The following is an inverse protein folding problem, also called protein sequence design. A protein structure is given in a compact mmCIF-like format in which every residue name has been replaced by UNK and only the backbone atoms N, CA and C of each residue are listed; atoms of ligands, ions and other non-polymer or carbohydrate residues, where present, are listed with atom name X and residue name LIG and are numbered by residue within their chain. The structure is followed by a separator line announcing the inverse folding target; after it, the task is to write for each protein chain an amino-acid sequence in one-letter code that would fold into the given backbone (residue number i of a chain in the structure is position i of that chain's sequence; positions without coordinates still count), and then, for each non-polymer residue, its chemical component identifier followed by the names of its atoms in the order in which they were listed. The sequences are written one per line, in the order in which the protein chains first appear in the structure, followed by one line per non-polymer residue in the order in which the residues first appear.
data_IF_070397640032
#
_entry.id   IF_070397640032
#
_cell.length_a   1.000
_cell.length_b   1.000
_cell.length_c   1.000
_cell.angle_alpha   90.00
_cell.angle_beta   90.00
_cell.angle_gamma   90.00
#
_symmetry.space_group_name_H-M   'P 1'
#
loop_
_entity.id
_entity.type
_entity.pdbx_description
1 polymer ?
#
# COMPACT_ATOMS: atom_id res chain seq x y z
N UNK A 1 5.27 -32.38 -1.92
CA UNK A 1 4.58 -31.71 -0.59
C UNK A 1 5.15 -30.38 -0.80
N UNK A 2 6.61 -29.68 -0.59
CA UNK A 2 6.85 -28.24 -0.78
C UNK A 2 6.45 -27.69 -2.26
N UNK A 3 6.63 -28.42 -3.14
CA UNK A 3 6.24 -28.24 -4.48
C UNK A 3 5.08 -27.49 -4.64
N UNK A 4 4.06 -28.22 -4.36
CA UNK A 4 2.98 -27.57 -4.24
C UNK A 4 2.32 -26.42 -3.50
N UNK A 5 2.85 -26.09 -2.54
CA UNK A 5 3.12 -24.70 -1.83
C UNK A 5 3.48 -23.62 -2.62
N UNK A 6 4.76 -24.14 -3.16
CA UNK A 6 5.17 -23.19 -4.10
C UNK A 6 4.74 -22.65 -4.99
N UNK A 7 3.93 -23.60 -5.70
CA UNK A 7 3.35 -23.41 -7.26
C UNK A 7 1.80 -22.22 -6.53
N UNK A 8 1.54 -22.57 -6.00
CA UNK A 8 0.73 -21.85 -4.80
C UNK A 8 0.70 -20.49 -4.66
N UNK A 9 1.99 -20.16 -3.69
CA UNK A 9 2.77 -19.28 -3.55
C UNK A 9 3.08 -18.05 -4.83
N UNK A 10 3.27 -19.14 -6.20
CA UNK A 10 3.80 -18.27 -7.22
C UNK A 10 2.20 -17.57 -8.17
N UNK A 11 1.21 -18.25 -7.70
CA UNK A 11 -0.25 -18.23 -8.46
C UNK A 11 -0.55 -16.86 -7.78
N UNK A 12 -0.32 -16.94 -5.95
CA UNK A 12 -0.94 -15.91 -5.12
C UNK A 12 -0.09 -14.53 -5.60
N UNK A 13 1.15 -14.29 -6.02
CA UNK A 13 2.06 -13.32 -6.28
C UNK A 13 1.44 -12.91 -7.83
N UNK A 14 1.64 -13.94 -9.23
CA UNK A 14 0.45 -13.48 -10.05
C UNK A 14 -0.64 -12.87 -9.84
N UNK A 15 -1.47 -13.40 -9.45
CA UNK A 15 -3.09 -12.97 -8.83
C UNK A 15 -2.90 -11.28 -8.25
N UNK A 16 -1.86 -11.53 -7.39
CA UNK A 16 -1.92 -9.85 -6.66
C UNK A 16 -0.86 -9.01 -7.45
N UNK A 17 -0.13 -9.57 -8.45
CA UNK A 17 0.33 -8.20 -9.34
C UNK A 17 -0.62 -8.11 -10.00
N UNK A 18 -1.15 -8.96 -10.99
CA UNK A 18 -2.84 -8.93 -11.79
C UNK A 18 -4.02 -7.63 -11.13
N UNK A 19 -4.05 -7.83 -10.18
CA UNK A 19 -4.83 -7.30 -9.34
C UNK A 19 -4.47 -5.65 -9.00
N UNK A 20 -2.84 -5.62 -8.67
CA UNK A 20 -1.95 -4.20 -8.79
C UNK A 20 -2.27 -3.58 -10.23
N UNK A 21 -2.07 -4.08 -10.89
CA UNK A 21 -1.94 -3.63 -12.34
C UNK A 21 -3.34 -3.39 -13.27
N UNK A 22 -4.31 -3.58 -13.07
CA UNK A 22 -5.28 -3.47 -12.77
C UNK A 22 -6.05 -2.38 -12.41
N UNK A 23 -5.89 -2.24 -11.10
CA UNK A 23 -6.10 -1.14 -10.15
C UNK A 23 -5.88 0.31 -11.29
N UNK A 24 -4.63 0.80 -11.54
CA UNK A 24 -4.04 1.68 -12.44
C UNK A 24 -4.94 1.82 -13.45
N UNK A 25 -6.02 0.96 -14.39
CA UNK A 25 -6.73 0.90 -15.10
C UNK A 25 -7.70 1.57 -15.03
N UNK A 26 -8.24 0.31 -13.49
CA UNK A 26 -9.75 0.78 -13.21
C UNK A 26 -10.03 2.41 -12.85
N UNK A 27 -8.92 2.70 -11.42
CA UNK A 27 -8.80 4.59 -11.62
C UNK A 27 -8.78 5.29 -12.54
N UNK A 28 -8.23 5.17 -13.81
CA UNK A 28 -8.46 6.09 -14.96
C UNK A 28 -9.56 5.79 -15.46
N UNK A 29 -10.13 4.65 -15.87
CA UNK A 29 -11.68 4.44 -16.53
C UNK A 29 -12.48 5.11 -15.32
N UNK A 30 -12.50 5.00 -13.91
CA UNK A 30 -13.42 5.31 -13.09
C UNK A 30 -12.86 6.81 -13.23
N UNK A 31 -11.90 8.17 -13.09
CA UNK A 31 -11.76 8.71 -13.17
C UNK A 31 -12.56 9.70 -13.93
N UNK A 32 -12.41 8.93 -15.39
CA UNK A 32 -12.94 9.67 -16.78
C UNK A 32 -14.17 10.12 -16.51
N UNK A 33 -14.77 8.83 -16.55
CA UNK A 33 -16.32 8.66 -16.35
C UNK A 33 -17.17 9.39 -14.84
N UNK A 34 -16.29 9.55 -13.66
CA UNK A 34 -17.21 9.94 -12.55
C UNK A 34 -16.07 10.81 -11.84
N UNK A 35 -15.57 11.13 -12.38
CA UNK A 35 -14.12 12.29 -11.33
C UNK A 35 -13.35 11.61 -10.33
N UNK A 36 -12.38 12.34 -10.14
CA UNK A 36 -11.29 12.02 -9.20
C UNK A 36 -11.81 11.62 -7.81
N UNK A 37 -12.93 12.21 -7.63
CA UNK A 37 -13.19 12.19 -6.19
C UNK A 37 -13.73 11.12 -6.07
N UNK A 38 -14.56 9.93 -6.63
CA UNK A 38 -15.35 9.09 -6.68
C UNK A 38 -14.59 8.42 -6.68
N UNK A 39 -13.69 8.35 -7.73
CA UNK A 39 -12.78 6.69 -8.04
C UNK A 39 -11.57 6.70 -6.85
N UNK A 40 -11.13 7.50 -5.85
CA UNK A 40 -10.95 7.31 -4.77
C UNK A 40 -12.01 6.90 -3.27
N UNK A 41 -13.23 7.23 -3.33
CA UNK A 41 -13.89 7.52 -2.51
C UNK A 41 -15.05 6.00 -2.20
N UNK A 42 -14.84 5.56 -3.66
CA UNK A 42 -15.45 4.01 -4.28
C UNK A 42 -14.81 2.88 -3.15
N UNK A 43 -13.55 2.81 -3.73
CA UNK A 43 -12.71 2.06 -2.51
C UNK A 43 -12.55 1.72 -1.17
N UNK A 44 -12.32 3.00 -0.88
CA UNK A 44 -12.23 2.90 0.49
C UNK A 44 -13.35 3.16 1.43
N UNK A 45 -14.78 3.26 0.54
CA UNK A 45 -16.09 2.87 1.27
C UNK A 45 -16.40 0.98 0.92
N UNK A 46 -15.69 0.94 0.20
CA UNK A 46 -15.56 -1.05 0.13
C UNK A 46 -14.75 -1.30 1.15
N UNK A 47 -13.65 -0.90 1.16
CA UNK A 47 -12.60 -1.29 2.09
C UNK A 47 -13.43 -1.23 3.54
N UNK A 48 -13.95 -0.25 3.84
CA UNK A 48 -14.52 0.05 4.93
C UNK A 48 -15.35 -1.08 5.41
N UNK A 49 -16.03 -1.44 4.44
CA UNK A 49 -17.63 -2.00 4.53
C UNK A 49 -17.40 -3.42 4.74
N UNK A 50 -16.35 -3.89 4.10
CA UNK A 50 -15.46 -5.49 4.07
C UNK A 50 -14.80 -5.16 5.71
N UNK A 51 -14.69 -4.49 6.07
CA UNK A 51 -13.35 -4.56 6.71
C UNK A 51 -14.50 -4.42 8.43
N UNK A 52 -14.97 -4.05 7.89
CA UNK A 52 -16.64 -4.05 9.61
C UNK A 52 -16.59 -5.69 10.38
N UNK A 53 -16.99 -6.40 9.63
CA UNK A 53 -17.21 -7.63 10.21
C UNK A 53 -15.66 -8.59 10.53
N UNK A 54 -14.62 -7.84 10.12
CA UNK A 54 -13.53 -8.89 10.62
C UNK A 54 -13.19 -7.84 11.72
N UNK A 55 -13.38 -6.97 11.94
CA UNK A 55 -12.84 -6.00 13.53
C UNK A 55 -13.90 -6.83 14.20
N UNK A 56 -14.96 -6.83 13.95
CA UNK A 56 -16.25 -7.11 14.88
C UNK A 56 -15.80 -8.34 15.23
N UNK A 57 -14.70 -9.40 14.61
CA UNK A 57 -14.81 -10.63 15.04
C UNK A 57 -13.48 -10.13 16.02
N UNK A 58 -12.71 -9.70 15.36
CA UNK A 58 -11.46 -9.19 16.79
C UNK A 58 -11.25 -8.86 18.04
N UNK A 59 -12.40 -8.05 18.20
CA UNK A 59 -12.66 -6.58 19.16
C UNK A 59 -13.77 -5.86 19.02
N UNK A 60 -13.54 -4.97 19.88
CA UNK A 60 -14.67 -2.97 20.19
C UNK A 60 -14.37 -2.41 18.89
N UNK A 61 -15.04 -2.91 17.85
CA UNK A 61 -15.30 -1.58 16.71
C UNK A 61 -14.91 -0.17 17.22
N UNK A 62 -14.97 0.11 18.46
CA UNK A 62 -14.67 1.64 19.03
C UNK A 62 -13.00 1.41 19.86
N UNK A 63 -11.96 1.55 19.13
CA UNK A 63 -10.13 1.91 19.23
C UNK A 63 -10.57 2.96 20.34
N UNK A 64 -9.20 2.67 21.34
CA UNK A 64 -9.58 3.84 22.26
C UNK A 64 -9.10 5.54 21.75
N UNK A 65 -9.68 6.31 22.34
CA UNK A 65 -9.26 7.73 21.95
C UNK A 65 -8.07 8.10 21.57
N UNK A 66 -7.04 7.39 22.11
CA UNK A 66 -5.74 7.68 21.92
C UNK A 66 -5.15 7.08 20.92
N UNK A 67 -5.89 6.09 20.11
CA UNK A 67 -5.53 5.28 18.58
C UNK A 67 -6.16 5.80 17.70
N UNK A 68 -7.42 6.68 17.75
CA UNK A 68 -7.57 7.44 16.37
C UNK A 68 -6.53 8.73 16.10
N UNK A 69 -5.73 8.89 17.05
CA UNK A 69 -4.56 10.14 16.00
C UNK A 69 -4.01 8.96 15.47
N UNK A 70 -3.21 8.15 16.11
CA UNK A 70 -2.59 6.75 15.02
C UNK A 70 -3.46 6.71 13.89
N UNK A 71 -4.43 6.21 13.86
CA UNK A 71 -5.32 5.84 12.72
C UNK A 71 -5.65 7.37 11.66
N UNK A 72 -5.99 8.46 12.02
CA UNK A 72 -6.09 9.43 11.37
C UNK A 72 -4.52 9.70 10.33
N UNK A 73 -3.46 9.76 11.50
CA UNK A 73 -1.93 9.88 11.37
C UNK A 73 -1.58 8.89 9.99
N UNK A 74 -1.86 7.34 9.93
CA UNK A 74 -1.68 6.54 8.95
C UNK A 74 -2.67 6.57 7.81
N UNK A 75 -4.04 6.49 7.79
CA UNK A 75 -4.94 7.37 6.71
C UNK A 75 -4.09 8.62 5.98
N UNK A 76 -3.59 9.75 6.69
CA UNK A 76 -3.26 11.11 6.05
C UNK A 76 -2.15 10.35 5.46
N UNK A 77 -0.85 10.78 6.35
CA UNK A 77 0.31 10.35 5.85
C UNK A 77 0.79 8.94 4.67
N UNK A 78 -0.12 8.35 5.51
CA UNK A 78 0.69 6.68 4.73
C UNK A 78 -0.47 6.31 3.32
N UNK A 79 -1.92 7.33 3.42
CA UNK A 79 -2.61 6.93 2.37
C UNK A 79 -2.41 8.24 1.73
N UNK A 80 -2.94 9.43 2.00
CA UNK A 80 -3.27 10.68 1.42
C UNK A 80 -2.51 11.46 0.79
N UNK A 81 -1.08 11.72 1.60
CA UNK A 81 0.49 12.31 1.40
C UNK A 81 0.77 11.36 0.21
N UNK A 82 0.95 10.06 0.39
CA UNK A 82 1.53 8.73 -0.07
C UNK A 82 0.91 9.26 -2.05
N UNK A 83 -0.73 9.24 -1.88
CA UNK A 83 -0.85 8.88 -2.98
C UNK A 83 -0.72 10.00 -4.06
N UNK A 84 -0.61 11.58 -2.70
CA UNK A 84 -0.55 13.11 -3.53
C UNK A 84 0.74 12.94 -4.08
N UNK A 85 1.90 12.83 -3.35
CA UNK A 85 3.54 12.61 -3.96
C UNK A 85 3.55 11.38 -5.16
N UNK A 86 2.73 10.67 -5.50
CA UNK A 86 3.12 9.90 -6.80
C UNK A 86 2.40 10.47 -7.80
N UNK A 87 1.47 11.24 -7.84
CA UNK A 87 0.60 12.00 -8.60
C UNK A 87 1.42 13.03 -9.11
N UNK A 88 2.08 13.98 -8.27
CA UNK A 88 2.53 14.86 -8.11
C UNK A 88 4.07 14.21 -9.31
N UNK A 89 4.60 13.40 -8.48
CA UNK A 89 5.67 12.79 -9.33
C UNK A 89 5.73 12.44 -10.58
N UNK A 90 4.35 11.85 -11.31
CA UNK A 90 4.18 11.32 -12.46
C UNK A 90 3.56 12.29 -13.10
N UNK A 91 3.25 13.77 -12.28
CA UNK A 91 3.11 14.50 -13.10
C UNK A 91 4.66 15.30 -13.75
N UNK A 92 5.24 15.41 -12.48
CA UNK A 92 6.31 15.73 -13.15
C UNK A 92 7.20 15.10 -13.59
N UNK A 93 7.39 13.81 -14.19
CA UNK A 93 8.68 12.70 -14.53
C UNK A 93 8.00 11.44 -15.09
N UNK A 94 8.22 10.92 -16.49
CA UNK A 94 7.63 9.48 -17.02
C UNK A 94 7.20 9.03 -15.90
N UNK A 95 6.29 7.48 -16.42
CA UNK A 95 5.80 6.63 -15.27
C UNK A 95 7.12 5.66 -15.83
N UNK A 96 8.19 5.57 -16.51
CA UNK A 96 9.10 4.58 -16.24
C UNK A 96 10.04 5.13 -15.07
N UNK A 97 10.47 6.63 -15.03
CA UNK A 97 10.43 6.78 -13.69
C UNK A 97 10.56 6.95 -12.38
N UNK A 98 9.31 6.63 -12.28
CA UNK A 98 8.95 6.74 -11.08
C UNK A 98 8.74 4.85 -10.41
N UNK A 99 8.34 4.38 -11.67
CA UNK A 99 8.53 2.97 -11.49
C UNK A 99 10.36 2.26 -10.96
N UNK A 100 11.36 3.06 -11.68
CA UNK A 100 12.59 3.13 -11.05
C UNK A 100 12.82 3.94 -9.47
N UNK A 101 12.24 4.51 -9.45
CA UNK A 101 12.25 5.19 -7.55
C UNK A 101 12.19 4.65 -7.08
N UNK A 102 10.49 3.74 -7.34
CA UNK A 102 9.81 2.79 -6.97
C UNK A 102 10.77 1.54 -6.27
N UNK A 103 11.69 1.24 -7.48
CA UNK A 103 12.94 0.63 -6.34
C UNK A 103 13.73 0.59 -5.50
N UNK A 104 13.47 1.78 -4.82
CA UNK A 104 14.20 1.94 -3.70
C UNK A 104 13.08 2.02 -2.52
N UNK A 105 11.78 1.88 -2.55
CA UNK A 105 11.24 2.31 -2.03
C UNK A 105 11.35 1.23 -0.57
N UNK A 106 12.21 -0.26 -1.08
CA UNK A 106 12.04 -1.02 0.07
C UNK A 106 13.35 -1.03 0.87
N UNK A 107 14.58 -0.35 -0.03
CA UNK A 107 15.50 0.83 1.02
C UNK A 107 15.33 1.17 1.85
N UNK A 108 14.43 2.63 1.27
CA UNK A 108 13.79 3.90 2.18
C UNK A 108 13.15 3.37 3.07
N UNK A 109 11.91 2.14 2.84
CA UNK A 109 11.64 1.39 4.14
C UNK A 109 12.53 0.98 5.25
N UNK A 110 13.51 0.09 4.79
CA UNK A 110 14.60 -0.60 5.69
C UNK A 110 15.32 0.45 6.48
N UNK A 111 15.58 1.76 5.57
CA UNK A 111 16.15 3.09 6.31
C UNK A 111 15.24 3.89 7.57
N UNK A 112 13.94 3.90 7.03
CA UNK A 112 12.84 4.15 7.97
C UNK A 112 12.94 3.40 9.18
N UNK A 113 12.49 2.35 9.05
CA UNK A 113 12.48 1.04 9.56
C UNK A 113 13.77 1.40 11.37
N UNK A 114 14.78 1.34 10.34
CA UNK A 114 16.06 1.29 11.85
C UNK A 114 16.21 3.10 12.28
N UNK A 115 15.66 3.83 11.96
CA UNK A 115 15.23 5.27 12.49
C UNK A 115 14.42 5.40 13.31
N UNK A 116 12.69 4.98 12.82
CA UNK A 116 11.43 5.20 13.71
C UNK A 116 11.09 3.92 14.58
N UNK A 117 11.49 2.58 14.05
CA UNK A 117 11.23 1.84 14.71
C UNK A 117 12.39 1.08 15.58
N UNK A 118 13.72 1.79 15.48
CA UNK A 118 15.05 1.08 16.48
C UNK A 118 15.16 -0.50 15.86
N UNK A 119 14.30 -1.13 14.93
CA UNK A 119 14.75 -2.32 14.36
C UNK A 119 16.74 -2.16 14.27
N UNK A 120 17.16 -3.05 15.06
CA UNK A 120 18.95 -3.80 14.34
C UNK A 120 18.65 -4.36 13.32
N UNK A 121 18.78 -3.71 12.36
CA UNK A 121 19.35 -4.48 10.94
C UNK A 121 20.32 -4.92 10.60
N UNK A 122 20.41 -6.64 10.89
CA UNK A 122 21.54 -7.24 10.65
C UNK A 122 22.21 -7.00 9.27
N UNK A 123 23.21 -6.59 9.25
CA UNK A 123 24.38 -6.54 8.00
C UNK A 123 23.78 -7.85 6.60
N UNK A 124 23.20 -8.62 7.23
CA UNK A 124 23.12 -9.65 5.78
C UNK A 124 21.97 -8.87 5.19
N UNK A 125 21.16 -8.30 5.67
CA UNK A 125 19.52 -7.48 5.45
C UNK A 125 19.98 -6.47 4.44
N UNK A 126 20.90 -5.68 4.46
CA UNK A 126 21.78 -4.79 3.87
C UNK A 126 22.19 -4.95 2.77
N UNK A 127 23.15 -6.16 2.38
CA UNK A 127 23.52 -7.00 1.52
C UNK A 127 22.19 -7.48 0.55
N UNK A 128 21.16 -8.06 0.91
CA UNK A 128 20.06 -8.61 0.15
C UNK A 128 19.78 -7.14 -0.46
N UNK A 129 19.75 -6.16 0.04
CA UNK A 129 18.85 -4.86 -0.67
C UNK A 129 19.73 -4.71 -1.44
N UNK A 130 20.91 -4.41 -1.76
CA UNK A 130 22.19 -4.07 -3.18
C UNK A 130 22.11 -5.21 -3.74
#
# INVERSE_FOLDING_TARGET
MILSSRLRDWALLLICNLIWASQFVMVKLVQEQMGPTFAAFFPMTIATLLLIPIVRREGPLRPPRRDWIHFVLLGVLGQVVAQLFITWGVRLSLASNAALISLALPVMTAVMAYFLLGERMSRIRWISFA
#
